data_IF_607369817839
#
_entry.id   IF_607369817839
#
_cell.length_a   1.000
_cell.length_b   1.000
_cell.length_c   1.000
_cell.angle_alpha   90.00
_cell.angle_beta   90.00
_cell.angle_gamma   90.00
#
_symmetry.space_group_name_H-M   'P 1'
#
loop_
_entity.id
_entity.type
_entity.pdbx_description
1 polymer ?
#
# COMPACT_ATOMS: atom_id res chain seq x y z
N UNK A 1 18.28 2.02 4.54
CA UNK A 1 17.70 1.20 5.12
C UNK A 1 16.20 0.47 4.02
N UNK A 2 15.10 -0.29 4.63
CA UNK A 2 14.09 -1.04 4.24
C UNK A 2 12.97 0.37 4.15
N UNK A 3 13.11 0.89 5.20
CA UNK A 3 12.49 2.03 4.87
C UNK A 3 12.57 3.26 3.87
N UNK A 4 13.69 3.61 3.91
CA UNK A 4 14.89 4.65 3.12
C UNK A 4 14.48 4.18 1.86
N UNK A 5 13.83 2.94 1.37
CA UNK A 5 13.78 2.75 -0.06
C UNK A 5 12.83 2.77 -0.59
N UNK A 6 11.74 2.24 0.84
CA UNK A 6 10.33 2.32 0.76
C UNK A 6 10.04 4.30 0.71
N UNK A 7 9.87 4.79 0.89
CA UNK A 7 10.41 6.24 1.27
C UNK A 7 10.50 6.87 -0.26
N UNK A 8 11.94 6.58 -0.49
CA UNK A 8 12.80 7.15 -2.28
C UNK A 8 11.02 6.29 -3.37
N UNK A 9 11.09 5.01 -3.31
CA UNK A 9 9.86 4.98 -4.12
C UNK A 9 8.65 5.58 -3.68
N UNK A 10 8.25 5.71 -2.99
CA UNK A 10 6.38 6.94 -2.39
C UNK A 10 6.95 8.40 -3.25
N UNK A 11 8.28 8.68 -3.05
CA UNK A 11 8.55 10.02 -3.68
C UNK A 11 8.63 9.65 -5.02
N UNK A 12 9.36 9.06 -5.88
CA UNK A 12 9.60 8.89 -7.13
C UNK A 12 7.88 8.36 -7.55
N UNK A 13 7.55 8.08 -7.26
CA UNK A 13 6.14 7.95 -7.73
C UNK A 13 4.83 9.25 -7.58
N UNK A 14 5.00 9.57 -6.63
CA UNK A 14 4.56 11.07 -6.11
C UNK A 14 4.69 11.99 -7.44
N UNK A 15 6.65 12.10 -7.26
CA UNK A 15 6.75 12.76 -8.83
C UNK A 15 6.64 12.88 -10.25
N UNK A 16 6.41 11.24 -10.86
CA UNK A 16 6.19 10.70 -11.56
C UNK A 16 4.66 11.48 -11.85
N UNK A 17 3.98 11.29 -11.12
CA UNK A 17 2.18 11.91 -10.98
C UNK A 17 2.12 13.06 -11.13
N UNK A 18 3.14 14.08 -10.34
CA UNK A 18 2.99 15.58 -10.23
C UNK A 18 3.32 16.13 -11.36
N UNK A 19 4.34 15.40 -12.47
CA UNK A 19 5.17 16.00 -13.27
C UNK A 19 3.89 15.36 -14.70
N UNK A 20 3.18 14.39 -14.43
CA UNK A 20 2.10 13.85 -15.43
C UNK A 20 0.92 14.81 -15.38
N UNK A 21 0.72 14.52 -14.01
CA UNK A 21 -1.14 15.69 -14.06
C UNK A 21 -0.57 16.92 -12.69
N UNK A 22 0.04 17.81 -13.07
CA UNK A 22 0.07 18.58 -12.21
C UNK A 22 -1.04 19.10 -11.35
N UNK A 23 -2.34 19.29 -12.07
CA UNK A 23 -3.58 19.62 -11.62
C UNK A 23 -4.42 18.98 -11.02
N UNK A 24 -4.39 17.34 -11.13
CA UNK A 24 -4.82 16.36 -10.40
C UNK A 24 -4.22 15.71 -9.75
N UNK A 25 -3.06 15.69 -9.01
CA UNK A 25 -2.27 14.99 -8.49
C UNK A 25 -2.54 14.72 -7.19
N UNK A 26 -3.48 15.68 -6.88
CA UNK A 26 -3.89 15.33 -5.27
C UNK A 26 -4.91 14.24 -5.14
N UNK A 27 -6.00 14.43 -6.48
CA UNK A 27 -6.81 13.48 -6.82
C UNK A 27 -6.17 11.30 -6.95
N UNK A 28 -5.48 11.55 -7.09
CA UNK A 28 -4.43 10.34 -7.29
C UNK A 28 -3.80 9.91 -5.85
N UNK A 29 -3.44 10.69 -5.26
CA UNK A 29 -2.85 10.32 -3.37
C UNK A 29 -3.37 9.47 -2.58
N UNK A 30 -5.10 8.96 -2.94
CA UNK A 30 -5.58 7.78 -2.30
C UNK A 30 -4.98 6.36 -2.61
N UNK A 31 -4.83 6.30 -3.79
CA UNK A 31 -4.43 5.53 -4.65
C UNK A 31 -3.04 5.03 -4.72
N UNK A 32 -2.34 5.64 -4.57
CA UNK A 32 -0.56 5.79 -4.57
C UNK A 32 -0.48 5.31 -2.94
N UNK A 33 -1.17 5.83 -2.13
CA UNK A 33 -1.10 5.47 -0.48
C UNK A 33 -1.60 3.80 -0.53
N UNK A 34 -2.35 3.65 -0.98
CA UNK A 34 -3.17 2.23 -1.11
C UNK A 34 -1.99 1.36 -1.75
N UNK A 35 -1.68 1.63 -2.72
CA UNK A 35 -0.47 0.81 -3.41
C UNK A 35 0.50 0.81 -2.77
N UNK A 36 1.05 1.74 -2.18
CA UNK A 36 2.01 1.33 -1.41
C UNK A 36 2.08 0.90 -0.21
N UNK A 37 0.79 1.01 0.43
CA UNK A 37 0.88 -0.04 1.54
C UNK A 37 -0.03 -0.97 1.54
N UNK A 38 -0.10 -1.60 0.59
CA UNK A 38 -0.62 -2.87 -0.08
C UNK A 38 0.91 -3.89 -0.71
N UNK A 39 1.54 -3.05 -0.87
CA UNK A 39 2.78 -3.44 -1.13
C UNK A 39 3.36 -4.60 -0.67
N UNK A 40 3.43 -5.77 -0.89
CA UNK A 40 4.35 -6.83 0.36
C UNK A 40 5.44 -6.63 -0.28
N UNK A 41 6.60 -6.34 1.09
CA UNK A 41 8.37 -6.06 1.01
C UNK A 41 8.76 -7.45 0.61
N UNK A 42 9.69 -8.29 -0.47
CA UNK A 42 10.18 -9.19 -0.44
C UNK A 42 11.00 -9.37 0.65
N UNK A 43 11.47 -8.41 1.75
CA UNK A 43 11.91 -8.89 2.88
C UNK A 43 11.59 -9.31 4.15
N UNK A 44 10.43 -8.70 4.38
CA UNK A 44 9.32 -8.85 5.69
C UNK A 44 8.63 -10.34 5.01
N UNK A 45 8.18 -10.40 3.72
CA UNK A 45 7.13 -11.17 3.22
C UNK A 45 5.46 -10.24 3.95
N UNK A 46 5.42 -9.19 4.04
CA UNK A 46 4.55 -8.51 4.36
C UNK A 46 4.44 -7.11 4.12
N UNK A 47 2.95 -6.55 3.58
CA UNK A 47 2.65 -5.27 3.85
C UNK A 47 2.50 -4.43 4.78
N UNK A 48 3.02 -3.30 4.28
CA UNK A 48 2.69 -1.87 5.67
C UNK A 48 1.49 -2.57 6.29
N UNK A 49 0.15 -2.38 5.68
CA UNK A 49 -1.11 -2.89 6.11
C UNK A 49 -1.13 -3.77 7.25
N UNK A 50 -0.68 -4.98 6.59
CA UNK A 50 -0.26 -6.25 7.49
C UNK A 50 0.81 -5.99 8.79
N UNK A 51 1.53 -4.89 8.36
CA UNK A 51 2.45 -4.47 9.86
C UNK A 51 1.96 -3.83 10.73
N UNK A 52 0.77 -2.78 10.15
CA UNK A 52 0.60 -1.87 11.14
C UNK A 52 -0.96 -1.97 11.72
N UNK A 53 -1.79 -2.65 10.86
CA UNK A 53 -3.03 -2.91 11.26
C UNK A 53 -3.24 -4.79 11.50
N UNK A 54 -2.53 -5.57 10.78
CA UNK A 54 -2.65 -7.02 11.27
C UNK A 54 -3.35 -7.71 10.21
N UNK A 55 -4.44 -6.67 9.52
CA UNK A 55 -4.78 -7.06 7.83
C UNK A 55 -4.27 -6.51 7.00
N UNK A 56 -4.61 -7.00 5.75
CA UNK A 56 -4.77 -6.10 4.25
C UNK A 56 -6.32 -5.60 4.01
N UNK A 57 -6.76 -3.88 4.01
CA UNK A 57 -7.59 -3.63 3.85
C UNK A 57 -8.15 -4.20 2.80
N UNK A 58 -9.48 -4.35 2.26
CA UNK A 58 -9.90 -4.56 0.88
C UNK A 58 -9.85 -3.35 -0.18
N UNK A 59 -9.64 -3.12 -1.43
CA UNK A 59 -9.71 -1.75 -2.13
C UNK A 59 -11.28 -1.07 -2.56
N UNK A 60 -11.73 -2.56 -2.79
CA UNK A 60 -13.21 -2.22 -2.76
C UNK A 60 -13.86 -2.97 -1.38
N UNK A 61 -15.20 -2.31 -1.16
CA UNK A 61 -16.52 -2.82 0.21
C UNK A 61 -16.85 -3.92 -0.32
N UNK A 62 -17.00 -4.72 -1.52
CA UNK A 62 -17.24 -5.97 -1.98
C UNK A 62 -16.46 -6.78 -1.66
N UNK A 63 -15.12 -6.44 -1.78
CA UNK A 63 -13.79 -7.52 -1.43
C UNK A 63 -13.32 -7.81 0.20
N UNK A 64 -14.74 -7.30 0.76
CA UNK A 64 -14.60 -7.71 1.97
C UNK A 64 -14.84 -9.31 2.32
N UNK A 65 -14.70 -9.97 1.91
CA UNK A 65 -14.94 -11.07 2.27
C UNK A 65 -13.42 -12.54 1.55
N UNK A 66 -12.26 -11.40 0.80
CA UNK A 66 -11.23 -12.72 0.80
C UNK A 66 -10.09 -12.50 1.69
N UNK A 67 -9.86 -11.53 2.89
CA UNK A 67 -8.79 -11.23 3.92
C UNK A 67 -9.21 -11.30 5.29
N UNK A 68 -9.54 -13.04 5.26
CA UNK A 68 -9.50 -13.52 6.37
C UNK A 68 -8.29 -14.61 6.69
N UNK A 69 -6.93 -14.40 6.68
CA UNK A 69 -5.73 -15.57 7.14
C UNK A 69 -5.85 -15.49 8.46
N UNK A 70 -6.96 -15.21 9.27
CA UNK A 70 -6.44 -15.70 10.76
C UNK A 70 -6.30 -17.38 10.62
N UNK A 71 -4.89 -17.50 11.11
CA UNK A 71 -4.31 -18.91 11.60
C UNK A 71 -5.11 -19.38 12.76
N UNK A 72 -6.55 -20.17 11.89
CA UNK A 72 -7.22 -21.20 12.99
C UNK A 72 -6.14 -22.16 13.56
N UNK A 73 -5.45 -21.88 14.90
CA UNK A 73 -4.83 -22.36 16.00
C UNK A 73 -6.17 -23.78 16.53
N UNK A 74 -6.18 -24.73 16.11
CA UNK A 74 -6.58 -26.04 17.10
C UNK A 74 -5.81 -26.39 17.64
#
# INVERSE_FOLDING_TARGET
>A
GQVERMDQELEAMLRCICSSNPAGWSAQLPWVEYAHNSHTSSSTGQSPFEISLGYQPPLFPSDSASSTSVPQFL
#
